data_IF_229387975718
#
_entry.id   IF_229387975718
#
_cell.length_a   1.000
_cell.length_b   1.000
_cell.length_c   1.000
_cell.angle_alpha   90.00
_cell.angle_beta   90.00
_cell.angle_gamma   90.00
#
_symmetry.space_group_name_H-M   'P 1'
#
loop_
_entity.id
_entity.type
_entity.pdbx_description
1 polymer ?
#
# COMPACT_ATOMS: atom_id res chain seq x y z
N UNK A 1 -13.11 16.15 3.84
CA UNK A 1 -14.41 15.82 4.86
C UNK A 1 -14.07 14.45 5.49
N UNK A 2 -13.93 15.01 7.16
CA UNK A 2 -13.51 13.86 8.11
C UNK A 2 -15.02 13.12 7.84
N UNK A 3 -15.44 11.80 7.51
CA UNK A 3 -16.69 11.17 7.99
C UNK A 3 -17.14 10.98 9.30
N UNK A 4 -17.83 11.98 9.69
CA UNK A 4 -18.37 11.67 11.05
C UNK A 4 -18.46 10.20 11.31
N UNK A 5 -17.98 9.84 12.43
CA UNK A 5 -18.02 8.36 12.94
C UNK A 5 -20.07 8.32 13.30
N UNK A 6 -20.32 7.21 12.21
CA UNK A 6 -21.73 6.69 12.21
C UNK A 6 -21.62 6.01 13.67
N UNK A 7 -21.62 7.07 14.68
CA UNK A 7 -22.49 6.50 16.46
C UNK A 7 -23.50 5.51 16.56
N UNK A 8 -23.67 4.18 16.86
CA UNK A 8 -24.60 3.41 17.21
C UNK A 8 -25.79 3.68 16.58
N UNK A 9 -25.93 3.49 15.30
CA UNK A 9 -26.99 3.26 14.62
C UNK A 9 -26.68 1.79 14.17
N UNK A 10 -27.36 0.68 14.80
CA UNK A 10 -27.16 -0.71 14.29
C UNK A 10 -28.07 -0.65 12.71
N UNK A 11 -27.66 -0.86 11.87
CA UNK A 11 -27.78 -1.13 10.34
C UNK A 11 -28.50 -2.62 10.45
N UNK A 12 -29.86 -2.44 10.71
CA UNK A 12 -30.29 -3.79 11.16
C UNK A 12 -30.98 -4.41 9.72
N UNK A 13 -30.53 -3.55 8.60
CA UNK A 13 -31.11 -3.84 7.20
C UNK A 13 -30.44 -3.19 6.33
N UNK A 14 -29.60 -4.29 5.43
CA UNK A 14 -28.87 -3.52 4.55
C UNK A 14 -29.51 -4.20 3.06
N UNK A 15 -31.05 -3.93 2.51
CA UNK A 15 -31.50 -4.51 1.87
C UNK A 15 -31.09 -2.87 0.22
N UNK A 16 -31.09 -3.90 -0.38
CA UNK A 16 -30.60 -2.71 -1.40
C UNK A 16 -29.14 -1.70 -1.65
N UNK A 17 -28.29 -2.56 -0.61
CA UNK A 17 -26.93 -2.30 -0.94
C UNK A 17 -26.09 -3.49 -1.56
N UNK A 18 -25.02 -3.26 -2.83
CA UNK A 18 -24.25 -4.27 -3.03
C UNK A 18 -23.13 -4.17 -2.80
N UNK A 19 -22.43 -4.80 -2.56
CA UNK A 19 -21.13 -5.03 -1.98
C UNK A 19 -20.11 -6.02 -2.80
N UNK A 20 -18.85 -5.86 -3.40
CA UNK A 20 -18.09 -5.88 -4.14
C UNK A 20 -17.52 -6.83 -3.71
N UNK A 21 -16.69 -8.48 -4.06
CA UNK A 21 -15.81 -8.90 -3.70
C UNK A 21 -14.72 -9.03 -4.49
N UNK A 22 -13.44 -8.39 -4.99
CA UNK A 22 -12.99 -8.53 -5.87
C UNK A 22 -11.82 -10.13 -6.02
N UNK A 23 -12.23 -10.70 -7.06
CA UNK A 23 -11.76 -12.34 -7.47
C UNK A 23 -10.38 -11.83 -7.17
N UNK A 24 -9.26 -10.99 -7.57
CA UNK A 24 -8.43 -11.13 -7.40
C UNK A 24 -7.87 -11.59 -6.03
N UNK A 25 -8.04 -11.07 -5.06
CA UNK A 25 -8.09 -10.92 -3.52
C UNK A 25 -8.11 -12.17 -2.98
N UNK A 26 -8.65 -12.95 -3.38
CA UNK A 26 -8.98 -14.43 -2.80
C UNK A 26 -7.77 -15.55 -3.57
N UNK A 27 -7.23 -15.24 -4.34
CA UNK A 27 -6.06 -16.19 -5.43
C UNK A 27 -5.32 -16.99 -4.24
N UNK A 28 -4.25 -17.49 -4.81
CA UNK A 28 -3.05 -17.68 -3.85
C UNK A 28 -2.33 -17.32 -3.58
N UNK A 29 -1.77 -18.07 -2.20
CA UNK A 29 -1.43 -17.06 -1.22
C UNK A 29 -2.14 -16.58 0.07
N UNK A 30 -3.66 -16.40 -0.29
CA UNK A 30 -4.05 -15.90 1.03
C UNK A 30 -3.97 -16.79 1.88
N UNK A 31 -4.31 -17.07 3.42
CA UNK A 31 -4.27 -17.88 4.44
C UNK A 31 -5.96 -18.26 4.65
N UNK A 32 -6.05 -19.36 4.92
CA UNK A 32 -7.03 -20.30 4.77
C UNK A 32 -8.16 -20.12 6.49
N UNK A 33 -7.60 -19.25 6.91
CA UNK A 33 -7.95 -18.36 8.08
C UNK A 33 -8.65 -17.13 7.66
N UNK A 34 -7.90 -16.50 6.86
CA UNK A 34 -7.87 -15.32 6.01
C UNK A 34 -9.15 -15.22 5.55
N UNK A 35 -9.40 -16.09 4.51
CA UNK A 35 -9.65 -16.56 3.87
C UNK A 35 -11.34 -16.78 4.26
N UNK A 36 -11.38 -17.97 5.40
CA UNK A 36 -12.61 -18.06 6.13
C UNK A 36 -13.86 -16.89 6.78
N UNK A 37 -12.71 -16.23 7.22
CA UNK A 37 -12.93 -15.13 8.31
C UNK A 37 -13.71 -14.13 7.21
N UNK A 38 -13.18 -13.07 6.21
CA UNK A 38 -13.55 -12.80 5.02
C UNK A 38 -14.67 -12.91 4.43
N UNK A 39 -14.94 -14.52 3.67
CA UNK A 39 -16.26 -15.28 3.18
C UNK A 39 -17.08 -15.43 4.59
N UNK A 40 -17.50 -15.24 5.81
CA UNK A 40 -17.75 -15.01 7.04
C UNK A 40 -18.44 -13.91 7.07
N UNK A 41 -17.99 -13.27 7.01
CA UNK A 41 -18.23 -11.62 7.20
C UNK A 41 -19.36 -11.21 5.83
N UNK A 42 -18.58 -11.40 4.60
CA UNK A 42 -19.50 -10.98 3.21
C UNK A 42 -20.97 -12.28 3.78
N UNK A 43 -21.05 -13.39 4.23
CA UNK A 43 -22.19 -14.30 4.98
C UNK A 43 -22.85 -13.12 6.05
N UNK A 44 -22.36 -12.66 6.43
CA UNK A 44 -23.03 -11.64 7.49
C UNK A 44 -23.88 -10.79 7.07
N UNK A 45 -23.09 -10.34 5.91
CA UNK A 45 -23.86 -8.89 5.39
C UNK A 45 -24.63 -9.55 4.32
N UNK A 46 -24.79 -10.78 3.68
CA UNK A 46 -25.42 -11.06 3.30
C UNK A 46 -26.79 -11.56 4.16
N UNK A 47 -26.72 -11.86 5.08
CA UNK A 47 -27.97 -12.24 5.97
C UNK A 47 -28.56 -11.24 6.98
N UNK A 48 -27.74 -9.92 6.90
CA UNK A 48 -28.55 -8.23 6.56
C UNK A 48 -28.96 -7.66 5.33
N UNK A 49 -29.49 -8.21 4.24
CA UNK A 49 -30.41 -8.13 3.32
C UNK A 49 -28.90 -7.92 2.02
N UNK A 50 -27.88 -7.65 2.23
CA UNK A 50 -26.97 -6.96 1.46
C UNK A 50 -26.74 -7.49 0.23
N UNK A 51 -26.78 -7.39 -1.06
CA UNK A 51 -26.59 -8.02 -2.12
C UNK A 51 -24.54 -8.68 -2.19
N UNK A 52 -24.08 -9.62 -1.94
CA UNK A 52 -22.72 -9.65 -2.03
C UNK A 52 -22.35 -10.18 -3.49
N UNK A 53 -21.33 -9.69 -4.47
CA UNK A 53 -21.14 -10.31 -5.83
C UNK A 53 -19.71 -10.06 -6.14
N UNK A 54 -19.03 -11.12 -7.14
CA UNK A 54 -17.95 -11.17 -7.24
C UNK A 54 -17.67 -10.01 -8.05
N UNK A 55 -16.25 -9.07 -8.10
CA UNK A 55 -16.03 -7.97 -9.02
C UNK A 55 -14.62 -8.29 -9.35
N UNK A 56 -14.22 -7.99 -10.49
CA UNK A 56 -12.34 -8.15 -10.80
C UNK A 56 -12.05 -7.19 -11.13
N UNK A 57 -10.78 -6.67 -10.69
CA UNK A 57 -9.36 -5.58 -10.77
C UNK A 57 -8.26 -6.37 -11.32
N UNK A 58 -8.57 -6.55 -12.49
CA UNK A 58 -7.24 -7.36 -13.25
C UNK A 58 -6.23 -7.18 -13.25
N UNK A 59 -5.85 -5.98 -13.02
CA UNK A 59 -4.37 -4.96 -12.79
C UNK A 59 -4.18 -5.01 -11.01
N UNK A 60 -4.98 -5.89 -10.50
CA UNK A 60 -4.43 -5.72 -8.88
C UNK A 60 -2.87 -6.56 -8.96
N UNK A 61 -2.94 -7.12 -9.61
CA UNK A 61 -1.07 -7.90 -9.62
C UNK A 61 0.04 -7.16 -9.95
N UNK A 62 -0.44 -5.89 -10.27
CA UNK A 62 0.50 -4.60 -10.84
C UNK A 62 0.22 -3.72 -9.54
N UNK A 63 -0.55 -3.67 -8.49
CA UNK A 63 -0.49 -2.62 -7.43
C UNK A 63 0.60 -2.86 -6.51
N UNK A 64 1.13 -3.55 -6.21
CA UNK A 64 1.78 -3.68 -5.21
C UNK A 64 3.35 -3.37 -6.27
N UNK A 65 4.00 -3.91 -7.08
CA UNK A 65 5.25 -3.13 -8.19
C UNK A 65 5.09 -1.95 -8.86
N UNK A 66 3.57 -1.15 -8.65
CA UNK A 66 3.60 0.14 -9.12
C UNK A 66 3.60 1.04 -7.44
N UNK A 67 3.35 0.73 -6.72
CA UNK A 67 3.35 1.21 -5.63
C UNK A 67 5.08 1.18 -4.82
N UNK A 68 5.82 0.43 -5.05
CA UNK A 68 6.69 0.07 -4.38
C UNK A 68 8.37 1.15 -5.75
N UNK A 69 7.73 1.47 -6.44
CA UNK A 69 8.18 1.93 -7.64
C UNK A 69 8.09 3.35 -7.35
N UNK A 70 6.62 4.01 -7.42
CA UNK A 70 6.28 5.33 -6.79
C UNK A 70 6.80 5.72 -5.38
N UNK A 71 6.78 4.90 -4.49
CA UNK A 71 6.79 5.68 -2.98
C UNK A 71 8.12 5.79 -2.99
N UNK A 72 9.42 4.79 -4.20
CA UNK A 72 10.62 4.76 -3.58
C UNK A 72 11.46 6.18 -4.62
N UNK A 73 10.49 6.66 -5.41
CA UNK A 73 10.72 7.73 -6.36
C UNK A 73 10.24 9.09 -5.76
N UNK A 74 9.07 9.54 -5.10
CA UNK A 74 8.53 10.21 -3.85
C UNK A 74 9.40 10.46 -3.19
N UNK A 75 10.16 9.17 -2.24
CA UNK A 75 10.79 9.34 -1.11
C UNK A 75 12.26 9.79 -1.41
N UNK A 76 12.73 9.63 -2.23
CA UNK A 76 14.20 10.01 -2.89
C UNK A 76 13.89 11.23 -2.61
N UNK A 77 12.93 11.96 -4.13
CA UNK A 77 12.79 13.38 -4.28
C UNK A 77 12.16 14.05 -2.88
N UNK A 78 11.22 13.24 -2.19
CA UNK A 78 11.32 14.06 -1.06
C UNK A 78 12.19 14.82 0.56
N UNK A 79 13.02 13.66 0.76
CA UNK A 79 14.59 13.16 1.26
C UNK A 79 15.25 13.96 0.63
N UNK A 80 15.40 14.13 -0.93
CA UNK A 80 16.66 15.41 -1.08
C UNK A 80 16.71 16.39 -0.24
N UNK A 81 15.41 16.62 0.45
CA UNK A 81 15.72 18.30 0.90
C UNK A 81 15.88 18.13 2.79
N UNK A 82 16.63 16.88 3.08
CA UNK A 82 16.88 16.48 4.43
C UNK A 82 18.47 16.98 4.51
N UNK A 83 18.91 17.76 5.48
CA UNK A 83 20.49 18.38 5.17
C UNK A 83 20.82 18.38 6.66
N UNK A 84 20.14 18.32 7.83
CA UNK A 84 20.31 18.07 9.28
C UNK A 84 20.74 19.85 9.45
N UNK A 85 20.57 20.60 8.74
CA UNK A 85 21.05 22.10 9.28
C UNK A 85 19.38 22.38 9.93
N UNK A 86 18.32 22.64 9.46
CA UNK A 86 17.07 23.23 9.64
C UNK A 86 16.24 22.38 10.52
N UNK A 87 16.06 21.41 10.42
CA UNK A 87 15.62 20.32 11.27
C UNK A 87 16.21 18.45 11.07
N UNK A 88 15.34 17.58 11.89
CA UNK A 88 16.00 16.50 12.38
C UNK A 88 17.59 16.34 12.62
N UNK A 89 18.00 14.92 12.15
CA UNK A 89 18.87 15.04 12.88
C UNK A 89 20.14 15.23 12.50
N UNK A 90 21.12 16.20 13.27
CA UNK A 90 22.71 16.77 12.56
C UNK A 90 23.81 15.81 13.10
N UNK A 91 25.13 15.81 12.01
CA UNK A 91 25.99 15.36 12.73
C UNK A 91 27.11 16.03 13.69
N UNK A 92 27.61 15.47 14.39
CA UNK A 92 28.09 16.19 15.66
C UNK A 92 29.95 16.68 15.18
N UNK A 93 30.13 15.47 13.87
CA UNK A 93 31.50 16.02 13.66
C UNK A 93 31.32 15.80 12.39
N UNK A 94 32.25 17.25 11.61
CA UNK A 94 32.10 17.10 9.98
C UNK A 94 33.24 18.27 9.97
N UNK A 95 34.40 18.03 9.01
CA UNK A 95 35.34 19.06 8.60
C UNK A 95 34.82 20.40 7.80
N UNK A 96 33.38 20.11 6.67
CA UNK A 96 32.88 21.03 5.92
C UNK A 96 31.47 20.86 5.32
N UNK A 97 30.79 21.38 4.36
CA UNK A 97 29.57 21.61 4.31
C UNK A 97 29.11 20.40 3.53
N UNK A 98 29.91 19.86 2.64
CA UNK A 98 29.29 18.29 2.48
C UNK A 98 29.64 17.19 3.41
N UNK A 99 30.61 17.34 4.25
CA UNK A 99 30.67 16.58 5.24
C UNK A 99 29.77 16.41 6.09
N UNK A 100 28.95 17.39 6.52
CA UNK A 100 28.04 17.26 7.43
C UNK A 100 26.66 17.02 6.65
N UNK A 101 26.46 17.67 5.41
CA UNK A 101 24.95 17.01 4.71
C UNK A 101 25.67 15.23 4.60
N UNK A 102 26.72 14.28 4.23
CA UNK A 102 26.74 13.31 4.08
C UNK A 102 26.45 12.17 5.33
N UNK A 103 27.24 12.99 6.26
CA UNK A 103 27.21 12.48 7.45
C UNK A 103 25.80 12.82 8.39
N UNK A 104 25.28 13.71 7.71
CA UNK A 104 24.03 13.20 8.79
C UNK A 104 22.69 12.97 8.31
N UNK A 105 23.02 12.35 6.75
CA UNK A 105 22.04 11.36 5.95
C UNK A 105 22.30 10.13 6.45
N UNK A 106 23.56 9.62 6.50
CA UNK A 106 24.17 8.46 7.21
C UNK A 106 23.24 8.08 7.97
N UNK A 107 23.92 8.98 8.99
CA UNK A 107 23.55 8.46 10.57
C UNK A 107 22.01 8.61 10.86
N UNK A 108 21.38 9.41 10.39
CA UNK A 108 19.97 10.03 10.14
C UNK A 108 18.78 9.22 9.71
N UNK A 109 19.49 8.60 8.87
CA UNK A 109 18.59 7.41 8.06
C UNK A 109 18.94 6.48 8.01
N UNK A 110 17.71 5.36 8.69
CA UNK A 110 17.97 3.82 8.77
C UNK A 110 18.30 3.01 7.63
N UNK A 111 18.11 1.83 7.46
CA UNK A 111 18.86 1.13 6.33
C UNK A 111 17.39 0.81 5.77
N UNK A 112 15.83 0.62 5.97
CA UNK A 112 14.84 0.76 4.78
C UNK A 112 14.75 2.19 4.23
N UNK A 113 14.69 3.55 4.73
CA UNK A 113 14.79 4.68 4.04
C UNK A 113 15.74 4.67 3.46
N UNK A 114 17.01 4.86 3.17
CA UNK A 114 18.36 4.40 2.49
C UNK A 114 18.22 3.53 1.33
N UNK A 115 17.33 2.43 1.06
CA UNK A 115 17.15 1.76 0.10
C UNK A 115 15.89 2.01 -0.69
N UNK A 116 15.56 2.72 -0.02
CA UNK A 116 14.10 3.25 -0.96
C UNK A 116 14.63 4.88 -1.76
N UNK A 117 15.53 5.56 -1.12
CA UNK A 117 16.33 6.23 -1.81
C UNK A 117 16.87 5.64 -2.41
N UNK A 118 17.51 4.75 -2.66
CA UNK A 118 18.43 4.41 -3.92
C UNK A 118 17.87 4.03 -4.94
N UNK A 119 16.46 2.94 -4.69
CA UNK A 119 15.80 2.41 -5.32
C UNK A 119 15.04 4.09 -6.08
N UNK A 120 14.49 5.16 -5.49
CA UNK A 120 13.72 5.74 -6.46
C UNK A 120 15.03 6.66 -7.10
N UNK A 121 15.96 7.31 -6.60
CA UNK A 121 16.86 7.95 -7.60
C UNK A 121 17.61 6.70 -8.48
N UNK A 122 17.45 5.49 -8.76
CA UNK A 122 17.92 4.59 -10.03
C UNK A 122 15.88 4.79 -10.95
N UNK A 123 14.95 4.39 -10.26
CA UNK A 123 13.91 4.68 -11.25
C UNK A 123 13.78 5.90 -11.71
N UNK A 124 14.27 7.15 -10.98
CA UNK A 124 14.07 8.40 -11.60
C UNK A 124 15.10 9.08 -12.28
N UNK A 125 16.27 7.91 -12.65
CA UNK A 125 17.52 8.40 -13.36
C UNK A 125 17.01 8.22 -14.97
N UNK A 126 17.77 8.85 -15.84
CA UNK A 126 17.76 9.21 -16.80
C UNK A 126 17.72 7.40 -17.72
N UNK A 127 17.51 7.93 -19.12
CA UNK A 127 16.84 6.25 -19.33
C UNK A 127 15.91 4.80 -18.71
N UNK A 128 15.83 5.17 -17.22
CA UNK A 128 14.69 4.51 -16.73
C UNK A 128 13.66 5.07 -16.16
N UNK A 129 13.73 6.21 -16.20
CA UNK A 129 12.28 7.05 -15.96
C UNK A 129 10.84 6.46 -16.42
N UNK A 130 11.22 6.25 -17.53
CA UNK A 130 10.03 5.75 -18.73
C UNK A 130 9.88 4.11 -18.09
N UNK A 131 10.69 3.60 -18.16
CA UNK A 131 10.76 2.21 -18.29
C UNK A 131 10.30 1.82 -16.29
N UNK A 132 10.09 2.62 -15.56
CA UNK A 132 9.84 1.55 -14.48
C UNK A 132 8.62 3.26 -13.97
N UNK A 133 8.67 4.00 -13.65
CA UNK A 133 8.22 5.46 -12.87
C UNK A 133 6.96 5.63 -14.10
N UNK A 134 7.27 5.85 -15.03
CA UNK A 134 6.53 6.39 -15.91
C UNK A 134 5.03 5.11 -16.14
N UNK A 135 5.63 4.00 -15.86
CA UNK A 135 4.89 2.59 -16.50
C UNK A 135 3.81 2.25 -15.03
N UNK A 136 4.71 2.79 -13.95
CA UNK A 136 4.15 2.73 -12.42
C UNK A 136 2.91 3.28 -12.60
N UNK A 137 3.16 5.17 -12.77
CA UNK A 137 1.95 5.83 -12.76
C UNK A 137 0.81 5.08 -13.84
N UNK A 138 0.90 4.82 -15.07
CA UNK A 138 0.32 3.97 -15.82
C UNK A 138 -0.65 2.78 -15.00
N UNK A 139 -0.09 1.89 -14.23
CA UNK A 139 -0.51 0.88 -13.86
C UNK A 139 -1.18 1.36 -12.50
N UNK A 140 -1.04 2.65 -11.92
CA UNK A 140 -1.77 3.10 -11.08
C UNK A 140 -3.04 3.68 -11.71
N UNK A 141 -3.16 4.47 -12.74
CA UNK A 141 -4.40 4.97 -13.28
C UNK A 141 -5.05 4.03 -13.38
N UNK A 142 -4.67 3.02 -14.36
CA UNK A 142 -5.52 1.52 -14.66
C UNK A 142 -6.18 1.02 -13.66
N UNK A 143 -5.76 0.85 -12.43
CA UNK A 143 -6.25 0.47 -10.68
C UNK A 143 -7.38 1.42 -10.32
N UNK A 144 -6.93 2.57 -10.55
CA UNK A 144 -7.80 3.47 -10.32
C UNK A 144 -9.48 3.67 -11.08
N UNK A 145 -8.92 3.08 -12.20
CA UNK A 145 -10.16 3.16 -13.08
C UNK A 145 -10.94 2.33 -12.59
N UNK A 146 -10.35 0.90 -12.50
CA UNK A 146 -11.12 -0.57 -12.52
C UNK A 146 -11.82 -0.53 -11.09
N UNK A 147 -11.16 0.14 -10.41
CA UNK A 147 -11.81 0.37 -8.89
C UNK A 147 -13.16 1.11 -9.01
N UNK A 148 -12.92 2.25 -9.60
CA UNK A 148 -14.02 3.46 -9.96
C UNK A 148 -15.53 2.77 -10.71
N UNK A 149 -14.61 1.79 -11.94
CA UNK A 149 -16.09 1.07 -12.61
C UNK A 149 -16.93 -0.14 -11.59
N UNK A 150 -15.77 -0.79 -10.63
CA UNK A 150 -16.41 -1.84 -9.51
C UNK A 150 -17.27 -0.94 -8.38
N UNK A 151 -16.88 0.22 -8.09
CA UNK A 151 -17.70 1.03 -7.20
C UNK A 151 -18.60 1.69 -7.84
N UNK A 152 -18.64 1.90 -9.40
CA UNK A 152 -20.22 2.27 -9.92
C UNK A 152 -21.35 1.54 -9.91
N UNK A 153 -21.02 0.18 -9.06
CA UNK A 153 -22.21 -1.08 -8.96
C UNK A 153 -21.90 -0.99 -7.38
N UNK A 154 -21.65 -0.84 -7.13
CA UNK A 154 -21.06 -1.39 -5.24
C UNK A 154 -21.40 -0.64 -4.26
N UNK A 155 -22.13 -0.55 -3.31
CA UNK A 155 -21.75 0.23 -1.72
C UNK A 155 -20.16 0.85 -1.77
N UNK A 156 -19.74 -0.23 -1.60
CA UNK A 156 -18.06 -0.56 -1.22
C UNK A 156 -17.91 -2.09 -2.06
N UNK A 157 -16.63 -2.21 -1.26
CA UNK A 157 -15.10 -3.43 -2.01
C UNK A 157 -15.30 -4.18 -0.47
N UNK A 158 -15.09 -5.72 -0.05
CA UNK A 158 -14.82 -6.31 0.65
C UNK A 158 -13.21 -7.24 -0.01
N UNK A 159 -12.22 -6.85 1.23
CA UNK A 159 -11.46 -7.60 0.43
C UNK A 159 -10.56 -8.14 1.79
N UNK A 160 -9.72 -9.00 1.81
CA UNK A 160 -8.69 -9.14 2.77
C UNK A 160 -7.68 -8.18 3.31
N UNK A 161 -7.02 -7.68 4.33
CA UNK A 161 -6.44 -6.07 4.43
C UNK A 161 -4.81 -7.35 4.81
N UNK A 162 -4.58 -8.24 4.79
CA UNK A 162 -3.10 -9.00 4.85
C UNK A 162 -3.06 -10.63 4.61
N UNK A 163 -2.52 -10.97 3.65
CA UNK A 163 -2.40 -12.51 3.68
C UNK A 163 -2.57 -13.13 4.26
N UNK A 164 -1.54 -13.12 5.00
CA UNK A 164 -1.75 -14.21 6.71
C UNK A 164 -2.27 -13.43 7.97
N UNK A 165 -2.80 -14.29 8.73
CA UNK A 165 -2.74 -14.12 10.00
C UNK A 165 -1.72 -13.21 10.85
N UNK A 166 -1.74 -11.91 11.92
CA UNK A 166 -1.04 -11.59 12.82
C UNK A 166 0.40 -12.34 13.02
N UNK A 167 1.31 -12.08 12.62
CA UNK A 167 2.31 -12.87 13.10
C UNK A 167 3.63 -12.29 14.15
N UNK A 168 3.90 -13.29 14.89
CA UNK A 168 4.83 -13.04 16.42
C UNK A 168 5.95 -11.63 16.21
N UNK A 169 6.46 -11.58 16.89
CA UNK A 169 6.79 -9.76 17.12
C UNK A 169 8.65 -10.66 16.94
N UNK A 170 9.15 -10.18 15.95
CA UNK A 170 10.40 -10.54 15.57
C UNK A 170 10.59 -11.54 14.17
N UNK A 171 9.11 -12.23 13.92
CA UNK A 171 9.56 -13.40 12.71
C UNK A 171 9.78 -12.87 11.96
N UNK A 172 9.37 -11.46 11.12
CA UNK A 172 9.75 -10.99 9.74
C UNK A 172 10.84 -10.26 9.44
N UNK A 173 11.84 -10.39 10.49
CA UNK A 173 12.80 -9.40 10.43
C UNK A 173 13.75 -9.85 9.55
N UNK A 174 13.89 -10.87 8.89
CA UNK A 174 14.40 -11.25 8.20
C UNK A 174 14.52 -11.13 6.29
N UNK A 175 13.63 -11.31 6.28
CA UNK A 175 13.12 -11.25 4.49
C UNK A 175 12.16 -9.68 4.41
N UNK A 176 12.77 -9.09 3.43
CA UNK A 176 12.26 -7.62 3.32
C UNK A 176 11.14 -7.72 2.39
N UNK A 177 11.51 -8.58 1.56
CA UNK A 177 10.05 -9.42 0.50
C UNK A 177 8.74 -9.69 0.92
N UNK A 178 9.10 -10.61 2.07
CA UNK A 178 8.16 -11.51 2.58
C UNK A 178 6.88 -10.11 3.63
N UNK A 179 7.91 -9.05 4.17
CA UNK A 179 7.04 -8.14 4.42
C UNK A 179 6.25 -7.34 3.07
N UNK A 180 7.10 -6.91 2.45
CA UNK A 180 6.16 -6.53 1.19
C UNK A 180 5.09 -7.25 0.82
N UNK A 181 5.05 -8.19 0.43
CA UNK A 181 3.97 -9.02 0.13
C UNK A 181 2.47 -8.96 1.32
N UNK A 182 3.18 -8.30 2.48
CA UNK A 182 2.27 -8.13 3.56
C UNK A 182 1.33 -7.00 2.75
N UNK A 183 1.25 -6.04 2.30
CA UNK A 183 0.67 -4.98 1.78
C UNK A 183 0.07 -5.26 0.69
N UNK A 184 -0.22 -6.28 -0.10
CA UNK A 184 -0.51 -6.71 -0.82
C UNK A 184 -2.10 -5.99 -1.29
N UNK A 185 -3.00 -5.88 -0.55
CA UNK A 185 -4.37 -6.04 -0.91
C UNK A 185 -4.33 -4.59 -0.20
N UNK A 186 -3.43 -3.40 0.71
CA UNK A 186 -3.57 -2.45 1.39
C UNK A 186 -3.60 -0.99 0.38
N UNK A 187 -2.28 -1.73 -0.64
CA UNK A 187 -2.07 -0.75 -2.10
C UNK A 187 -3.02 -0.06 -2.50
N UNK A 188 -3.55 -0.74 -3.26
CA UNK A 188 -4.62 -0.62 -4.64
C UNK A 188 -5.15 0.56 -4.01
#
# INVERSE_FOLDING_TARGET
ALARPCAGRKMQDLSGLTVGLPAECFGEGLDAQVRAAVEAAAGTLRGLGAQVRKVSLPSLPYALPAYYVISSAEASSNLARYDGVRYGYRAQAYADLDELYRKSRQEGFGMEVKRRIMLGTFALSSGYQDQYYLKALKARELLRHEAAEALGGCAALLSPVAPPPAYRLGEKTGDPMEMYLGDIYTVP
#
